data_IF_081387169746
#
_entry.id   IF_081387169746
#
_cell.length_a   1.000
_cell.length_b   1.000
_cell.length_c   1.000
_cell.angle_alpha   90.00
_cell.angle_beta   90.00
_cell.angle_gamma   90.00
#
_symmetry.space_group_name_H-M   'P 1'
#
loop_
_entity.id
_entity.type
_entity.pdbx_description
1 polymer ?
#
# COMPACT_ATOMS: atom_id res chain seq x y z
N UNK A 1 -24.56 -2.78 2.32
CA UNK A 1 -24.57 -1.44 1.97
C UNK A 1 -26.16 -1.54 1.48
N UNK A 2 -26.74 0.13 1.65
CA UNK A 2 -27.88 0.50 0.67
C UNK A 2 -27.40 1.22 -0.28
N UNK A 3 -28.20 1.85 -1.44
CA UNK A 3 -28.48 2.60 -2.37
C UNK A 3 -27.90 4.05 -2.39
N UNK A 4 -28.41 4.46 -0.86
CA UNK A 4 -27.35 5.89 -0.80
C UNK A 4 -26.43 6.11 -0.52
N UNK A 5 -25.50 4.71 -0.03
CA UNK A 5 -24.77 4.62 0.67
C UNK A 5 -23.79 4.42 -0.05
N UNK A 6 -23.97 3.79 -1.18
CA UNK A 6 -23.01 3.16 -2.39
C UNK A 6 -23.00 4.64 -3.52
N UNK A 7 -23.93 5.32 -3.71
CA UNK A 7 -24.00 6.52 -4.09
C UNK A 7 -22.96 7.36 -3.38
N UNK A 8 -22.65 7.40 -2.04
CA UNK A 8 -21.76 8.11 -1.23
C UNK A 8 -20.51 7.63 -1.30
N UNK A 9 -20.43 6.56 -1.62
CA UNK A 9 -18.77 6.15 -2.07
C UNK A 9 -18.39 6.68 -3.72
N UNK A 10 -19.36 6.79 -4.36
CA UNK A 10 -19.13 7.19 -5.74
C UNK A 10 -18.68 8.40 -5.74
N UNK A 11 -19.68 9.06 -5.09
CA UNK A 11 -19.67 10.35 -4.83
C UNK A 11 -18.46 11.21 -4.49
N UNK A 12 -17.74 10.12 -3.24
CA UNK A 12 -16.31 10.31 -2.83
C UNK A 12 -15.14 10.23 -3.70
N UNK A 13 -15.36 8.57 -4.42
CA UNK A 13 -14.44 8.88 -5.56
C UNK A 13 -14.01 10.03 -6.92
N UNK A 14 -15.20 10.20 -7.24
CA UNK A 14 -15.66 11.42 -7.94
C UNK A 14 -15.12 12.90 -7.32
N UNK A 15 -14.58 13.20 -5.90
CA UNK A 15 -14.34 13.80 -5.60
C UNK A 15 -12.97 14.02 -4.99
N UNK A 16 -12.86 12.79 -5.02
CA UNK A 16 -10.84 12.79 -5.41
C UNK A 16 -10.31 13.04 -6.61
N UNK A 17 -10.87 12.37 -7.30
CA UNK A 17 -10.50 12.24 -8.98
C UNK A 17 -10.91 13.85 -9.49
N UNK A 18 -11.69 14.47 -9.38
CA UNK A 18 -12.08 16.34 -9.57
C UNK A 18 -10.55 17.16 -8.95
N UNK A 19 -10.08 16.31 -7.77
CA UNK A 19 -9.29 17.33 -6.97
C UNK A 19 -8.03 17.12 -7.86
N UNK A 20 -7.52 15.55 -8.18
CA UNK A 20 -6.24 15.29 -9.34
C UNK A 20 -6.46 16.36 -10.47
N UNK A 21 -7.65 16.53 -11.30
CA UNK A 21 -8.01 17.37 -12.18
C UNK A 21 -7.95 18.90 -11.96
N UNK A 22 -8.00 19.53 -11.13
CA UNK A 22 -8.02 20.70 -10.54
C UNK A 22 -6.39 21.08 -9.87
N UNK A 23 -5.13 20.04 -9.59
CA UNK A 23 -4.03 19.99 -9.83
C UNK A 23 -3.42 19.99 -8.05
N UNK A 24 -4.37 19.92 -7.63
CA UNK A 24 -4.13 19.38 -5.57
C UNK A 24 -3.20 19.06 -5.57
N UNK A 25 -2.08 18.80 -4.72
CA UNK A 25 -1.06 17.66 -4.87
C UNK A 25 -2.10 16.35 -3.67
N UNK A 26 -1.79 15.48 -4.11
CA UNK A 26 -2.95 14.26 -3.43
C UNK A 26 -2.86 14.17 -2.30
N UNK A 27 -1.56 13.99 -1.84
CA UNK A 27 -1.00 13.43 -0.20
C UNK A 27 -2.37 14.87 0.51
N UNK A 28 -1.67 15.82 0.29
CA UNK A 28 -2.28 17.31 1.05
C UNK A 28 -4.24 17.06 0.80
N UNK A 29 -4.35 16.71 0.08
CA UNK A 29 -6.07 17.09 -0.15
C UNK A 29 -6.39 16.07 0.50
N UNK A 30 -5.90 14.72 0.28
CA UNK A 30 -7.04 13.47 0.86
C UNK A 30 -6.56 13.57 2.52
N UNK A 31 -5.13 13.96 2.92
CA UNK A 31 -5.25 14.47 4.35
C UNK A 31 -6.13 15.18 4.61
N UNK A 32 -6.15 16.59 4.11
CA UNK A 32 -7.52 18.23 4.29
C UNK A 32 -8.71 17.52 4.01
N UNK A 33 -9.17 16.57 3.83
CA UNK A 33 -10.56 16.23 3.60
C UNK A 33 -10.48 15.10 4.60
N UNK A 34 -9.84 14.08 5.02
CA UNK A 34 -10.12 12.96 5.74
C UNK A 34 -10.35 13.20 7.50
N UNK A 35 -9.51 14.49 7.48
CA UNK A 35 -9.08 15.21 8.84
C UNK A 35 -10.32 16.10 9.08
N UNK A 36 -11.09 16.51 8.24
CA UNK A 36 -11.44 17.76 7.77
C UNK A 36 -12.75 17.48 8.34
N UNK A 37 -13.59 18.61 8.03
CA UNK A 37 -15.01 18.98 8.10
C UNK A 37 -15.88 18.24 7.30
N UNK A 38 -15.72 18.28 6.49
CA UNK A 38 -16.33 17.70 5.49
C UNK A 38 -16.35 16.22 5.37
N UNK A 39 -15.65 15.05 5.55
CA UNK A 39 -15.66 14.56 5.76
C UNK A 39 -16.42 13.94 7.02
N UNK A 40 -16.09 14.49 8.20
CA UNK A 40 -17.16 14.49 9.52
C UNK A 40 -18.42 14.24 8.80
N UNK A 41 -18.82 15.89 8.35
CA UNK A 41 -20.17 15.63 8.32
C UNK A 41 -20.88 14.17 7.05
N UNK A 42 -20.14 13.88 6.26
CA UNK A 42 -20.43 12.74 5.29
C UNK A 42 -20.44 11.55 6.87
N UNK A 43 -20.05 11.08 7.49
CA UNK A 43 -19.80 10.14 8.63
C UNK A 43 -21.04 10.25 9.97
N UNK A 44 -21.53 11.87 9.71
CA UNK A 44 -22.53 11.51 10.78
C UNK A 44 -24.21 11.17 9.70
N UNK A 45 -24.84 10.35 10.65
CA UNK A 45 -26.39 9.94 10.24
C UNK A 45 -27.04 10.89 9.50
N UNK A 46 -27.25 12.52 9.76
CA UNK A 46 -27.80 13.20 8.78
C UNK A 46 -27.06 15.03 8.48
N UNK A 47 -26.72 14.69 7.54
CA UNK A 47 -26.10 15.86 6.96
C UNK A 47 -26.29 16.59 5.97
N UNK A 48 -26.44 17.90 5.54
CA UNK A 48 -26.88 18.34 4.09
C UNK A 48 -25.52 17.90 2.85
N UNK A 49 -24.49 17.89 3.71
CA UNK A 49 -23.32 17.34 3.16
C UNK A 49 -23.47 16.08 2.37
N UNK A 50 -24.12 14.99 2.66
CA UNK A 50 -24.48 13.81 2.03
C UNK A 50 -25.34 13.87 0.91
N UNK A 51 -25.83 15.46 0.44
CA UNK A 51 -26.52 15.66 -0.63
C UNK A 51 -26.04 16.12 -1.32
N UNK A 52 -24.43 16.61 -1.07
CA UNK A 52 -23.61 17.79 -2.20
C UNK A 52 -23.47 17.11 -3.49
N UNK A 53 -23.17 17.69 -4.73
CA UNK A 53 -22.37 17.36 -5.48
C UNK A 53 -20.91 17.56 -4.80
N UNK A 54 -19.93 17.12 -6.32
CA UNK A 54 -18.42 16.97 -5.86
C UNK A 54 -17.96 18.37 -6.03
N UNK A 55 -18.36 19.35 -6.40
CA UNK A 55 -17.82 20.74 -6.93
C UNK A 55 -18.30 21.34 -5.82
N UNK A 56 -19.37 21.54 -5.03
CA UNK A 56 -19.92 21.70 -3.86
C UNK A 56 -18.55 21.15 -2.83
N UNK A 57 -18.85 20.01 -2.51
CA UNK A 57 -17.88 19.53 -1.63
C UNK A 57 -16.19 19.89 -1.94
N UNK A 58 -16.19 20.11 -3.15
CA UNK A 58 -14.12 20.65 -3.46
C UNK A 58 -14.00 21.98 -2.69
N UNK A 59 -15.08 23.01 -3.10
CA UNK A 59 -15.06 24.49 -2.74
C UNK A 59 -15.24 24.67 -1.16
N UNK A 60 -15.92 23.58 -0.43
CA UNK A 60 -15.70 23.85 1.09
C UNK A 60 -14.74 23.13 1.73
N UNK A 61 -14.20 21.93 1.08
CA UNK A 61 -12.75 22.05 1.68
C UNK A 61 -11.60 22.85 1.26
N UNK A 62 -12.02 23.14 0.21
CA UNK A 62 -10.60 24.45 -0.30
C UNK A 62 -10.86 25.87 0.52
N UNK A 63 -12.02 25.72 0.89
CA UNK A 63 -12.87 27.48 1.75
C UNK A 63 -11.94 26.94 3.34
N UNK A 64 -11.62 26.02 3.87
CA UNK A 64 -11.67 25.99 5.42
C UNK A 64 -10.32 25.06 5.17
N UNK A 65 -9.39 24.86 4.32
CA UNK A 65 -8.12 24.25 4.10
C UNK A 65 -6.95 24.48 3.17
N UNK A 66 -6.03 24.79 3.95
CA UNK A 66 -4.96 25.57 2.97
C UNK A 66 -4.22 23.78 2.03
N UNK A 67 -4.97 24.02 0.82
CA UNK A 67 -4.57 23.01 0.09
C UNK A 67 -3.67 23.16 -1.08
N UNK A 68 -2.44 22.75 -1.52
CA UNK A 68 -1.11 22.98 -2.25
C UNK A 68 -1.61 22.34 -3.82
N UNK A 69 -1.09 23.51 -4.38
CA UNK A 69 -1.22 23.01 -6.12
C UNK A 69 0.39 22.84 -6.29
N UNK A 70 0.32 21.92 -7.18
CA UNK A 70 1.27 21.14 -7.93
C UNK A 70 1.98 19.93 -7.06
N UNK A 71 3.18 19.41 -7.02
CA UNK A 71 3.61 18.03 -6.08
C UNK A 71 2.98 17.17 -6.68
N UNK A 72 2.83 16.00 -5.95
CA UNK A 72 2.67 14.82 -6.61
C UNK A 72 0.88 14.79 -6.41
N UNK A 73 0.32 14.52 -7.95
CA UNK A 73 -1.03 14.55 -8.59
C UNK A 73 -0.96 12.80 -8.72
N UNK A 74 -1.99 11.85 -7.88
CA UNK A 74 -1.56 10.78 -8.55
C UNK A 74 -2.54 10.42 -10.04
N UNK A 75 -2.14 9.53 -10.21
CA UNK A 75 -3.63 8.73 -11.35
C UNK A 75 -5.13 8.96 -10.97
N UNK A 76 -6.26 9.31 -12.14
CA UNK A 76 -7.56 9.48 -11.76
C UNK A 76 -8.22 8.21 -10.80
N UNK A 77 -7.49 7.21 -11.50
CA UNK A 77 -7.89 5.43 -11.23
C UNK A 77 -7.74 5.56 -9.56
N UNK A 78 -6.22 5.83 -9.13
CA UNK A 78 -5.92 5.89 -7.55
C UNK A 78 -7.22 6.44 -7.15
N UNK A 79 -6.94 7.95 -7.46
CA UNK A 79 -7.76 9.00 -6.73
C UNK A 79 -9.48 7.99 -6.73
N UNK A 80 -9.99 7.76 -7.41
CA UNK A 80 -11.09 7.05 -7.56
C UNK A 80 -11.26 6.02 -6.41
N UNK A 81 -10.34 5.20 -6.67
CA UNK A 81 -10.42 4.27 -5.66
C UNK A 81 -9.97 4.22 -4.42
N UNK A 82 -9.38 5.20 -4.06
CA UNK A 82 -8.94 5.76 -2.86
C UNK A 82 -10.15 6.11 -2.40
N UNK A 83 -10.68 7.52 -2.54
CA UNK A 83 -11.85 7.82 -2.19
C UNK A 83 -13.32 6.62 -2.38
N UNK A 84 -13.49 6.11 -3.00
CA UNK A 84 -14.59 5.40 -2.99
C UNK A 84 -14.43 4.11 -1.85
N UNK A 85 -12.97 3.69 -1.71
CA UNK A 85 -12.69 2.52 -0.59
C UNK A 85 -12.32 3.16 0.61
N UNK A 86 -12.42 4.73 1.07
CA UNK A 86 -12.64 5.11 2.32
C UNK A 86 -14.07 5.47 2.77
N UNK A 87 -14.74 5.72 1.70
CA UNK A 87 -16.36 5.88 2.38
C UNK A 87 -17.23 4.78 2.45
N UNK A 88 -16.65 3.48 1.40
CA UNK A 88 -16.89 2.23 1.67
C UNK A 88 -16.54 1.47 3.17
N UNK A 89 -15.43 2.02 3.20
CA UNK A 89 -14.39 1.55 4.74
C UNK A 89 -15.87 2.05 5.89
N UNK A 90 -15.97 3.60 5.72
CA UNK A 90 -16.88 3.94 6.83
C UNK A 90 -18.09 3.62 6.98
N UNK A 91 -18.85 3.01 5.89
CA UNK A 91 -20.07 2.13 5.87
C UNK A 91 -20.23 0.45 6.84
N UNK A 92 -18.83 -0.12 6.31
CA UNK A 92 -18.87 -1.24 6.48
C UNK A 92 -18.38 -1.76 8.08
N UNK A 93 -17.70 -0.59 8.81
CA UNK A 93 -17.14 -0.79 9.83
C UNK A 93 -17.73 0.30 10.82
N UNK A 94 -17.99 1.49 10.23
CA UNK A 94 -18.51 2.47 11.37
C UNK A 94 -17.48 3.77 11.43
N UNK A 95 -16.18 3.51 11.13
CA UNK A 95 -14.94 3.67 11.84
C UNK A 95 -15.23 5.03 11.21
N UNK A 96 -14.63 6.79 12.18
CA UNK A 96 -14.54 7.93 11.50
C UNK A 96 -13.42 7.72 10.58
N UNK A 97 -14.02 9.00 9.17
CA UNK A 97 -12.93 9.07 8.23
C UNK A 97 -11.24 9.34 8.95
N UNK A 98 -11.19 10.14 9.81
CA UNK A 98 -10.19 10.68 10.52
C UNK A 98 -9.16 9.27 10.82
N UNK A 99 -9.91 8.62 11.40
CA UNK A 99 -9.44 7.00 12.13
C UNK A 99 -9.25 5.71 10.99
N UNK A 100 -9.35 5.75 9.81
CA UNK A 100 -9.37 5.11 8.72
C UNK A 100 -8.51 6.08 8.16
N UNK A 101 -7.89 7.58 7.84
CA UNK A 101 -7.29 7.50 7.69
C UNK A 101 -5.74 7.69 8.35
N UNK A 102 -6.17 7.55 9.65
CA UNK A 102 -4.45 7.04 10.17
C UNK A 102 -4.14 5.40 10.50
N UNK A 103 -5.15 4.85 9.96
CA UNK A 103 -4.70 3.38 9.42
C UNK A 103 -4.39 2.94 8.09
N UNK A 104 -5.02 3.94 7.09
CA UNK A 104 -4.45 3.58 5.90
C UNK A 104 -4.04 5.47 5.09
N UNK A 105 -3.30 6.11 5.66
CA UNK A 105 -2.78 7.38 4.99
C UNK A 105 -3.08 7.45 3.08
N UNK A 106 -2.98 8.36 2.82
CA UNK A 106 -2.89 8.53 1.17
C UNK A 106 -1.84 7.80 0.36
N UNK A 107 -0.52 7.98 0.84
CA UNK A 107 0.49 6.90 0.56
C UNK A 107 0.34 5.99 0.48
N UNK A 108 0.10 5.15 1.25
CA UNK A 108 -0.66 3.92 1.63
C UNK A 108 -1.67 3.33 0.20
N UNK A 109 -2.52 4.00 0.53
CA UNK A 109 -3.66 3.93 -0.66
C UNK A 109 -3.20 4.09 -2.09
N UNK A 110 -2.06 5.01 -2.31
CA UNK A 110 -1.66 4.80 -3.78
C UNK A 110 -0.52 3.80 -3.89
N UNK A 111 0.19 3.31 -3.03
CA UNK A 111 0.95 2.09 -3.13
C UNK A 111 0.64 1.05 -3.34
N UNK A 112 -0.95 0.72 -2.36
CA UNK A 112 -1.46 -0.35 -2.62
C UNK A 112 -2.36 -0.51 -3.91
N UNK A 113 -2.75 0.65 -4.73
CA UNK A 113 -3.69 0.32 -5.57
C UNK A 113 -3.46 -0.78 -6.44
N UNK A 114 -2.49 -0.84 -6.97
CA UNK A 114 -2.02 -2.12 -8.54
C UNK A 114 -2.63 -3.40 -7.84
N UNK A 115 -2.35 -3.91 -6.93
CA UNK A 115 -2.48 -4.56 -5.86
C UNK A 115 -4.18 -5.15 -5.64
N UNK A 116 -4.80 -4.16 -4.45
CA UNK A 116 -5.66 -4.28 -4.02
C UNK A 116 -6.96 -3.32 -4.68
N UNK A 117 -6.86 -2.84 -6.24
CA UNK A 117 -8.13 -2.45 -6.79
C UNK A 117 -8.94 -3.56 -7.58
N UNK A 118 -8.42 -4.57 -7.37
CA UNK A 118 -8.95 -5.94 -8.43
C UNK A 118 -9.45 -7.16 -7.15
N UNK A 119 -9.56 -6.56 -6.00
CA UNK A 119 -10.21 -6.98 -4.95
C UNK A 119 -11.48 -6.47 -4.66
N UNK A 120 -12.15 -7.52 -3.66
CA UNK A 120 -13.72 -6.49 -3.18
C UNK A 120 -13.37 -5.50 -2.06
N UNK A 121 -13.58 -5.11 -1.89
CA UNK A 121 -14.15 -3.65 -0.87
C UNK A 121 -13.15 -4.13 0.44
N UNK A 122 -13.89 -5.33 0.91
CA UNK A 122 -14.37 -6.12 2.26
C UNK A 122 -12.56 -6.40 2.22
N UNK A 123 -12.22 -7.17 1.21
CA UNK A 123 -10.94 -7.92 1.14
C UNK A 123 -9.74 -6.67 1.21
N UNK A 124 -9.79 -5.72 0.76
CA UNK A 124 -8.53 -4.33 0.54
C UNK A 124 -8.94 -3.66 2.09
N UNK A 125 -10.19 -4.06 2.35
CA UNK A 125 -10.15 -3.09 3.77
C UNK A 125 -9.64 -3.89 4.42
N UNK A 126 -9.02 -5.84 4.79
CA UNK A 126 -8.52 -6.14 5.76
C UNK A 126 -7.47 -6.00 5.43
N UNK A 127 -7.00 -6.27 4.62
CA UNK A 127 -5.08 -5.97 3.99
C UNK A 127 -4.84 -4.71 4.67
N UNK A 128 -5.50 -3.80 4.10
CA UNK A 128 -5.35 -2.50 5.11
C UNK A 128 -5.33 -2.57 6.36
N UNK A 129 -6.10 -2.97 6.83
CA UNK A 129 -5.53 -2.83 8.44
C UNK A 129 -4.88 -3.67 8.92
N UNK A 130 -4.22 -4.88 8.29
CA UNK A 130 -3.16 -6.06 8.51
C UNK A 130 -1.94 -5.03 8.28
N UNK A 131 -1.95 -4.35 7.29
CA UNK A 131 -0.67 -3.20 7.17
C UNK A 131 -0.19 -2.47 8.30
N UNK A 132 -1.66 -1.74 8.81
CA UNK A 132 -1.98 -0.71 9.91
C UNK A 132 -1.36 -1.89 11.47
N UNK A 133 -1.68 -2.89 11.37
CA UNK A 133 -1.19 -3.46 12.71
C UNK A 133 0.15 -3.89 12.93
N UNK A 134 0.52 -4.64 11.58
CA UNK A 134 2.18 -4.87 11.53
C UNK A 134 3.23 -3.42 11.54
N UNK A 135 2.77 -2.39 11.32
CA UNK A 135 3.52 -0.98 11.21
C UNK A 135 3.52 -0.87 12.54
N UNK A 136 2.44 -0.62 13.60
CA UNK A 136 2.05 -0.44 14.52
C UNK A 136 2.75 -1.46 15.61
N UNK A 137 2.64 -2.19 15.36
CA UNK A 137 3.70 -3.53 16.49
C UNK A 137 5.18 -3.45 16.29
N UNK A 138 5.69 -3.10 14.72
CA UNK A 138 6.84 -2.59 14.73
C UNK A 138 7.30 -1.04 15.06
N UNK A 139 6.43 -0.33 15.75
CA UNK A 139 6.67 1.01 16.25
C UNK A 139 6.42 1.25 17.75
N UNK A 140 5.98 -0.44 18.27
CA UNK A 140 6.21 -0.11 19.88
C UNK A 140 7.49 0.04 20.00
N UNK A 141 7.61 0.72 21.14
CA UNK A 141 8.84 0.80 21.70
C UNK A 141 9.78 -0.33 22.81
N UNK A 142 9.99 -1.29 21.64
CA UNK A 142 11.05 -2.31 22.40
C UNK A 142 12.67 -2.01 23.21
N UNK A 143 11.96 -1.69 24.05
CA UNK A 143 13.37 -1.08 24.74
C UNK A 143 14.55 -1.99 25.39
N UNK A 144 14.11 -2.90 24.39
CA UNK A 144 15.07 -4.16 24.79
C UNK A 144 15.74 -5.23 23.58
N UNK A 145 14.69 -5.06 22.57
CA UNK A 145 14.38 -5.86 21.47
C UNK A 145 15.53 -6.18 20.46
N UNK A 146 15.79 -4.32 20.53
CA UNK A 146 16.99 -3.86 18.94
C UNK A 146 18.04 -4.89 18.32
N UNK A 147 19.12 -4.96 19.03
CA UNK A 147 19.88 -5.95 18.54
C UNK A 147 19.50 -7.24 18.66
N UNK A 148 18.62 -7.99 19.04
CA UNK A 148 18.35 -9.65 19.10
C UNK A 148 17.13 -9.56 17.48
N UNK A 149 16.84 -8.49 17.52
CA UNK A 149 15.62 -8.35 15.85
C UNK A 149 16.40 -8.25 14.76
N UNK A 150 17.28 -7.24 14.86
CA UNK A 150 17.91 -7.01 13.92
C UNK A 150 19.10 -8.29 13.89
N UNK A 151 19.76 -8.75 14.55
CA UNK A 151 20.54 -10.02 14.40
C UNK A 151 19.50 -11.20 13.49
N UNK A 152 18.12 -11.82 13.91
CA UNK A 152 17.48 -12.46 13.27
C UNK A 152 17.37 -11.83 12.30
N UNK A 153 16.76 -10.46 11.84
CA UNK A 153 16.32 -10.17 10.24
C UNK A 153 17.23 -10.85 9.35
N UNK A 154 18.59 -9.87 9.62
CA UNK A 154 19.95 -10.34 8.65
C UNK A 154 20.12 -11.87 9.00
N UNK A 155 19.86 -12.65 9.76
CA UNK A 155 20.10 -14.55 9.23
C UNK A 155 19.06 -14.74 9.01
N UNK A 156 18.14 -14.39 9.36
CA UNK A 156 16.36 -14.94 8.05
C UNK A 156 16.70 -14.64 6.68
N UNK A 157 17.86 -13.26 6.29
CA UNK A 157 17.80 -12.67 4.93
C UNK A 157 18.51 -13.32 4.25
N UNK A 158 20.43 -13.94 4.92
CA UNK A 158 21.42 -15.11 4.63
C UNK A 158 20.98 -16.23 4.46
N UNK A 159 20.03 -17.06 5.20
CA UNK A 159 19.38 -17.79 5.00
C UNK A 159 18.46 -18.09 3.58
N UNK A 160 17.42 -17.17 3.36
CA UNK A 160 16.86 -16.44 2.32
C UNK A 160 17.68 -17.18 0.89
N UNK A 161 18.56 -16.13 1.13
CA UNK A 161 19.84 -16.11 -0.07
C UNK A 161 20.81 -16.79 -0.24
N UNK A 162 20.90 -18.39 0.45
CA UNK A 162 21.61 -19.41 0.98
C UNK A 162 20.63 -20.42 -0.14
N UNK A 163 19.13 -20.23 0.08
CA UNK A 163 18.30 -21.33 -0.19
C UNK A 163 18.40 -21.00 -2.02
N UNK A 164 18.28 -19.36 -2.35
CA UNK A 164 18.05 -18.88 -3.64
C UNK A 164 19.43 -19.59 -4.31
N UNK A 165 20.77 -19.49 -4.03
CA UNK A 165 21.93 -20.36 -4.28
C UNK A 165 21.95 -21.20 -4.77
N UNK A 166 21.10 -22.19 -3.47
CA UNK A 166 20.95 -24.09 -4.05
C UNK A 166 20.04 -24.08 -4.90
N UNK A 167 19.26 -23.42 -5.39
CA UNK A 167 18.38 -23.81 -6.11
C UNK A 167 18.79 -23.48 -7.33
N UNK A 168 19.45 -22.25 -7.55
CA UNK A 168 20.19 -21.96 -8.84
C UNK A 168 21.24 -22.21 -9.32
N UNK A 169 21.98 -23.79 -8.34
CA UNK A 169 22.92 -24.44 -8.17
C UNK A 169 22.54 -25.50 -8.67
N UNK A 170 21.18 -26.04 -8.36
CA UNK A 170 20.47 -27.41 -8.96
C UNK A 170 19.29 -27.22 -9.91
N UNK A 171 19.36 -27.25 -11.38
CA UNK A 171 18.01 -27.34 -11.71
C UNK A 171 17.13 -27.90 -11.35
N UNK A 172 16.88 -29.42 -11.23
CA UNK A 172 15.93 -30.55 -10.51
C UNK A 172 15.64 -30.25 -9.25
N UNK A 173 16.15 -29.28 -8.45
CA UNK A 173 16.08 -28.55 -7.56
C UNK A 173 15.00 -27.34 -7.31
N UNK A 174 15.77 -26.67 -8.37
CA UNK A 174 14.83 -25.55 -8.66
C UNK A 174 13.56 -25.42 -9.82
N UNK A 175 13.18 -26.43 -10.15
CA UNK A 175 12.06 -26.70 -11.16
C UNK A 175 10.68 -27.21 -9.81
N UNK A 176 11.56 -27.50 -8.98
CA UNK A 176 10.38 -28.25 -7.89
C UNK A 176 10.05 -27.57 -6.92
N UNK A 177 11.40 -26.36 -6.56
CA UNK A 177 10.94 -25.50 -5.19
C UNK A 177 10.35 -24.31 -5.75
N UNK A 178 11.26 -23.75 -6.29
CA UNK A 178 11.34 -22.37 -7.44
C UNK A 178 9.47 -21.47 -6.78
N UNK A 179 8.74 -21.79 -7.26
CA UNK A 179 7.29 -21.51 -6.71
C UNK A 179 7.31 -20.97 -5.51
N UNK A 180 7.33 -22.14 -4.74
CA UNK A 180 7.50 -22.34 -3.40
C UNK A 180 8.19 -21.63 -2.21
N UNK A 181 9.46 -21.24 -2.87
CA UNK A 181 9.94 -20.27 -2.27
C UNK A 181 10.20 -19.07 -2.55
N UNK A 182 9.66 -18.74 -3.84
CA UNK A 182 8.86 -17.08 -4.58
C UNK A 182 7.88 -17.18 -3.58
N UNK A 183 6.82 -17.66 -3.21
CA UNK A 183 5.49 -17.11 -2.76
C UNK A 183 5.59 -16.71 -1.35
N UNK A 184 6.90 -17.74 -0.59
CA UNK A 184 7.40 -17.34 0.98
C UNK A 184 8.26 -15.88 0.69
N UNK A 185 8.95 -15.36 0.09
CA UNK A 185 9.75 -14.17 -0.39
C UNK A 185 8.93 -13.12 -0.32
N UNK A 186 7.88 -13.31 -1.43
CA UNK A 186 6.59 -12.38 -2.08
C UNK A 186 6.07 -11.81 -0.83
N UNK A 187 5.84 -12.52 0.00
CA UNK A 187 5.15 -12.47 1.52
C UNK A 187 6.02 -11.45 2.69
N UNK A 188 7.15 -11.78 2.50
CA UNK A 188 8.12 -11.27 3.37
C UNK A 188 8.31 -9.61 3.55
N UNK A 189 7.79 -9.08 4.20
CA UNK A 189 7.46 -7.43 4.02
C UNK A 189 8.92 -6.46 4.51
N UNK A 190 10.02 -7.32 5.05
CA UNK A 190 11.20 -6.72 5.54
C UNK A 190 12.08 -6.58 3.80
N UNK A 191 11.99 -7.35 2.95
CA UNK A 191 12.67 -7.55 1.66
C UNK A 191 11.58 -6.65 0.64
N UNK A 192 10.50 -6.81 0.86
CA UNK A 192 9.32 -5.96 -0.57
C UNK A 192 10.02 -4.72 -1.55
N UNK A 193 10.19 -4.01 -0.47
CA UNK A 193 10.42 -2.60 -1.20
C UNK A 193 12.02 -2.31 -1.94
N UNK A 194 13.10 -3.34 -1.54
CA UNK A 194 14.12 -3.94 -1.98
C UNK A 194 13.74 -4.28 -3.35
N UNK A 195 13.03 -5.64 -3.68
CA UNK A 195 12.46 -6.63 -4.41
C UNK A 195 12.34 -5.97 -5.11
N UNK A 196 10.42 -4.97 -5.08
CA UNK A 196 10.14 -3.78 -6.29
C UNK A 196 11.35 -3.17 -6.83
N UNK A 197 12.11 -2.89 -6.30
CA UNK A 197 13.50 -1.30 -6.85
C UNK A 197 14.07 -1.95 -7.54
N UNK A 198 14.44 -3.10 -7.31
CA UNK A 198 15.31 -4.30 -7.82
C UNK A 198 14.37 -4.40 -9.65
N UNK A 199 12.83 -5.05 -9.27
CA UNK A 199 12.22 -5.40 -10.52
C UNK A 199 11.92 -3.96 -11.47
N UNK A 200 11.88 -2.73 -10.98
CA UNK A 200 11.03 -2.14 -11.33
C UNK A 200 13.19 -1.33 -12.44
N UNK A 201 13.72 -1.32 -11.48
CA UNK A 201 15.52 -1.44 -12.41
C UNK A 201 15.65 -1.90 -13.31
N UNK A 202 15.55 -3.33 -13.35
CA UNK A 202 15.59 -4.27 -14.31
C UNK A 202 14.56 -4.83 -15.63
N UNK A 203 13.36 -3.91 -15.17
CA UNK A 203 12.45 -3.98 -16.50
C UNK A 203 11.95 -4.64 -16.10
N UNK A 204 11.65 -5.76 -15.36
CA UNK A 204 10.97 -6.81 -15.07
C UNK A 204 9.22 -6.58 -14.70
N UNK A 205 8.42 -5.98 -15.59
CA UNK A 205 7.08 -5.09 -15.77
C UNK A 205 6.14 -7.00 -15.17
N UNK A 206 5.77 -6.69 -14.32
CA UNK A 206 4.53 -7.92 -13.45
C UNK A 206 3.27 -8.19 -13.96
N UNK A 207 3.19 -8.21 -15.57
CA UNK A 207 2.19 -8.83 -15.64
C UNK A 207 1.56 -10.21 -15.62
N UNK A 208 2.96 -11.19 -15.90
CA UNK A 208 3.15 -12.13 -15.70
C UNK A 208 3.42 -12.80 -14.45
N UNK A 209 2.58 -13.78 -13.41
CA UNK A 209 2.76 -14.10 -12.21
C UNK A 209 3.68 -15.34 -12.62
N UNK A 210 4.84 -15.28 -11.49
CA UNK A 210 5.97 -16.04 -11.24
C UNK A 210 6.03 -17.55 -11.33
N UNK A 211 4.74 -18.03 -11.24
CA UNK A 211 4.40 -19.58 -11.35
C UNK A 211 3.69 -20.12 -13.02
N UNK A 212 3.62 -19.00 -14.00
CA UNK A 212 3.34 -18.93 -15.32
C UNK A 212 4.97 -18.41 -15.98
N UNK A 213 5.73 -17.99 -15.26
CA UNK A 213 6.80 -17.49 -16.78
C UNK A 213 7.76 -19.20 -16.89
N UNK A 214 8.38 -19.34 -18.04
CA UNK A 214 9.49 -20.20 -18.21
C UNK A 214 10.69 -19.98 -17.46
N UNK A 215 11.51 -21.48 -17.77
CA UNK A 215 12.76 -21.52 -16.99
C UNK A 215 13.34 -20.48 -16.55
N UNK A 216 14.05 -19.91 -18.00
CA UNK A 216 15.34 -19.11 -17.63
C UNK A 216 14.49 -17.81 -16.83
N UNK A 217 13.39 -16.65 -17.70
CA UNK A 217 12.65 -15.78 -16.32
C UNK A 217 12.85 -16.13 -14.96
N UNK A 218 12.04 -17.48 -14.73
CA UNK A 218 11.95 -18.00 -13.43
C UNK A 218 13.62 -17.66 -12.73
N UNK A 219 14.60 -18.16 -13.15
CA UNK A 219 15.91 -18.36 -12.66
C UNK A 219 15.98 -16.83 -12.56
N UNK A 220 16.14 -15.70 -14.02
CA UNK A 220 16.75 -14.36 -13.54
C UNK A 220 16.13 -13.75 -12.83
N UNK A 221 14.21 -14.14 -12.96
CA UNK A 221 13.92 -12.83 -11.66
C UNK A 221 14.36 -13.62 -9.94
N UNK A 222 14.61 -15.03 -9.97
CA UNK A 222 15.17 -15.32 -8.63
C UNK A 222 16.61 -14.67 -8.41
N UNK A 223 17.24 -14.50 -9.64
CA UNK A 223 18.37 -14.02 -9.01
C UNK A 223 18.55 -12.19 -8.71
N UNK A 224 17.63 -11.36 -9.53
CA UNK A 224 17.00 -10.08 -9.23
C UNK A 224 16.57 -10.27 -7.76
N UNK A 225 15.43 -10.90 -7.43
CA UNK A 225 15.57 -11.26 -5.87
C UNK A 225 16.94 -11.06 -4.93
N UNK A 226 17.49 -12.08 -5.37
CA UNK A 226 18.66 -12.42 -4.61
C UNK A 226 19.42 -11.22 -3.81
N UNK A 227 19.96 -10.71 -5.32
CA UNK A 227 20.72 -9.73 -5.26
C UNK A 227 19.80 -8.17 -4.26
N UNK A 228 18.70 -7.83 -4.50
CA UNK A 228 18.26 -7.26 -3.41
C UNK A 228 17.90 -7.44 -2.18
N UNK A 229 18.04 -8.78 -1.93
CA UNK A 229 17.86 -9.02 -0.54
C UNK A 229 19.38 -8.44 0.09
N UNK A 230 20.24 -8.89 -0.69
CA UNK A 230 21.66 -8.69 -0.19
C UNK A 230 21.79 -7.22 0.23
N UNK A 231 21.36 -6.64 -0.84
CA UNK A 231 21.17 -5.63 -0.37
C UNK A 231 20.46 -4.87 0.94
N UNK A 232 19.29 -5.00 0.84
CA UNK A 232 18.69 -5.38 2.38
C UNK A 232 19.64 -5.24 3.15
N UNK A 233 20.20 -6.87 3.55
CA UNK A 233 21.53 -6.85 4.48
C UNK A 233 22.28 -6.26 4.53
N UNK A 234 23.14 -5.46 3.50
CA UNK A 234 23.98 -4.07 3.62
C UNK A 234 23.35 -3.04 4.45
N UNK A 235 22.29 -2.71 3.66
CA UNK A 235 21.25 -1.54 4.44
C UNK A 235 21.54 -2.13 6.01
N UNK A 236 20.94 -2.86 6.80
CA UNK A 236 20.24 -3.30 7.82
C UNK A 236 21.93 -3.56 8.73
N UNK A 237 22.75 -3.53 8.14
CA UNK A 237 24.42 -3.98 8.61
C UNK A 237 24.71 -2.08 9.09
N UNK A 238 24.30 -1.83 7.94
CA UNK A 238 24.99 -0.37 7.77
C UNK A 238 23.91 0.70 8.91
N UNK A 239 23.22 0.27 9.13
CA UNK A 239 21.96 1.01 9.97
C UNK A 239 22.58 1.69 12.01
N UNK A 240 23.71 2.30 11.58
CA UNK A 240 23.82 2.60 12.99
C UNK A 240 23.12 2.30 14.31
N UNK A 241 23.56 1.94 15.51
CA UNK A 241 22.97 1.45 16.68
C UNK A 241 22.52 3.13 17.21
N UNK A 242 21.13 3.66 17.44
CA UNK A 242 21.14 4.71 17.83
C UNK A 242 20.53 4.74 19.17
#
# INVERSE_FOLDING_TARGET
>A
MNELQLKMCDIQGRLFELSGVNGYDSVTFIKAFMTGEVAKGLDSKFNRMQWAGEEYLLAEISDNAELTKGGTVYDKEVLYWAGYLYRFWHFATGEDSKDIYRQAPAETMSRNWLIFHTLSPEVAIEDLKEIYRQRNESDKPQKTASKVDKAKKIKDAEDTVQKINELLADSSLFRRQADSLYDKISRNADYFLYIEAAKNREGIKGNIPFARLDYLPKRNALIVIRDAIKAFIVAEIAKKEN
#
